data_IF_852440923464
#
_entry.id   IF_852440923464
#
_cell.length_a   1.000
_cell.length_b   1.000
_cell.length_c   1.000
_cell.angle_alpha   90.00
_cell.angle_beta   90.00
_cell.angle_gamma   90.00
#
_symmetry.space_group_name_H-M   'P 1'
#
loop_
_entity.id
_entity.type
_entity.pdbx_description
1 polymer ?
#
# COMPACT_ATOMS: atom_id res chain seq x y z
N UNK A 1 1.67 -8.53 -0.17
CA UNK A 1 0.44 -8.63 -0.09
C UNK A 1 0.41 -10.54 -0.45
N UNK A 2 0.39 -11.45 -1.34
CA UNK A 2 0.32 -12.72 -1.79
C UNK A 2 1.37 -13.11 -1.13
N UNK A 3 2.65 -12.57 -0.91
CA UNK A 3 3.63 -13.22 0.53
C UNK A 3 3.18 -13.82 1.33
N UNK A 4 2.17 -12.49 2.03
CA UNK A 4 2.22 -12.22 3.17
C UNK A 4 1.40 -13.09 4.02
N UNK A 5 0.34 -13.83 2.86
CA UNK A 5 -0.67 -14.91 3.44
C UNK A 5 -0.17 -16.28 2.88
N UNK A 6 0.72 -16.34 2.53
CA UNK A 6 0.83 -17.71 1.39
C UNK A 6 -0.06 -17.97 0.62
N UNK A 7 -0.95 -17.59 -0.12
CA UNK A 7 -1.99 -17.45 -0.62
C UNK A 7 -1.11 -16.87 -3.17
N UNK A 8 -1.16 -18.18 -2.74
CA UNK A 8 -0.55 -17.95 -4.71
C UNK A 8 -1.61 -17.71 -5.45
N UNK A 9 -3.40 -17.88 -5.42
CA UNK A 9 -4.14 -17.54 -5.74
C UNK A 9 -4.44 -15.69 -5.73
N UNK A 10 -3.70 -15.17 -4.27
CA UNK A 10 -4.26 -13.68 -4.62
C UNK A 10 -3.69 -12.76 -5.65
N UNK A 11 -2.27 -13.76 -6.18
CA UNK A 11 -1.25 -12.91 -6.75
C UNK A 11 -2.13 -13.10 -8.11
N UNK A 12 -2.50 -13.83 -8.64
CA UNK A 12 -3.71 -14.36 -9.97
C UNK A 12 -4.62 -13.42 -9.93
N UNK A 13 -5.71 -12.97 -8.72
CA UNK A 13 -6.24 -12.21 -8.63
C UNK A 13 -6.15 -10.33 -9.09
N UNK A 14 -4.74 -10.63 -8.42
CA UNK A 14 -4.12 -9.24 -8.64
C UNK A 14 -4.07 -8.52 -10.28
N UNK A 15 -4.68 -9.42 -11.15
CA UNK A 15 -4.56 -8.79 -12.48
C UNK A 15 -6.02 -8.91 -13.04
N UNK A 16 -7.18 -9.42 -12.68
CA UNK A 16 -8.62 -9.30 -12.62
C UNK A 16 -8.99 -7.92 -12.98
N UNK A 17 -10.02 -7.47 -13.58
CA UNK A 17 -10.05 -6.08 -14.07
C UNK A 17 -10.61 -5.22 -13.15
N UNK A 18 -11.76 -6.15 -11.77
CA UNK A 18 -11.94 -5.41 -10.69
C UNK A 18 -10.64 -5.09 -9.98
N UNK A 19 -9.54 -5.54 -10.07
CA UNK A 19 -8.52 -5.56 -8.74
C UNK A 19 -7.00 -4.49 -9.90
N UNK A 20 -7.31 -4.59 -10.68
CA UNK A 20 -6.17 -3.88 -11.50
C UNK A 20 -6.08 -2.06 -11.21
N UNK A 21 -7.09 -1.74 -11.23
CA UNK A 21 -7.29 -0.28 -10.73
C UNK A 21 -7.53 -0.15 -9.10
N UNK A 22 -6.89 -0.56 -8.25
CA UNK A 22 -7.04 -0.57 -6.65
C UNK A 22 -7.94 0.57 -6.37
N UNK A 23 -7.39 1.99 -6.46
CA UNK A 23 -8.24 3.51 -6.42
C UNK A 23 -9.40 3.75 -6.85
N UNK A 24 -9.90 2.22 -7.43
CA UNK A 24 -11.66 2.81 -7.82
C UNK A 24 -12.46 2.00 -7.25
N UNK A 25 -11.40 0.81 -6.08
CA UNK A 25 -12.55 0.53 -5.27
C UNK A 25 -13.12 1.31 -4.06
N UNK A 26 -14.64 0.57 -4.19
CA UNK A 26 -16.09 1.50 -3.32
C UNK A 26 -15.25 0.96 -1.71
N UNK A 27 -14.78 0.07 -1.93
CA UNK A 27 -13.99 -0.48 -0.12
C UNK A 27 -12.97 -1.43 -0.40
N UNK A 28 -11.78 -0.72 -0.06
CA UNK A 28 -10.80 -1.95 -0.19
C UNK A 28 -10.73 -3.21 1.11
N UNK A 29 -11.21 -2.16 2.29
CA UNK A 29 -11.11 -3.04 3.46
C UNK A 29 -12.49 -4.41 3.26
N UNK A 30 -12.98 -4.15 2.57
CA UNK A 30 -14.30 -5.22 2.48
C UNK A 30 -13.59 -5.73 1.53
N UNK A 31 -13.04 -5.88 -0.06
CA UNK A 31 -12.66 -6.57 -0.55
C UNK A 31 -11.20 -7.56 -0.10
N UNK A 32 -10.74 -7.08 0.88
CA UNK A 32 -10.08 -7.44 2.08
C UNK A 32 -10.30 -8.88 2.65
N UNK A 33 -11.47 -8.52 3.31
CA UNK A 33 -12.30 -9.28 4.20
C UNK A 33 -13.50 -10.65 3.09
N UNK A 34 -13.47 -10.24 1.76
CA UNK A 34 -14.07 -11.43 0.37
C UNK A 34 -12.57 -12.11 0.33
N UNK A 35 -11.52 -11.60 0.48
CA UNK A 35 -10.56 -12.54 0.05
C UNK A 35 -9.71 -12.85 1.09
N UNK A 36 -9.76 -12.55 1.79
CA UNK A 36 -8.97 -13.25 3.26
C UNK A 36 -9.92 -13.14 4.22
N UNK A 37 -11.14 -14.32 4.49
CA UNK A 37 -12.05 -14.39 5.37
C UNK A 37 -11.60 -13.39 6.66
N UNK A 38 -10.77 -14.38 7.47
CA UNK A 38 -10.22 -14.01 8.56
C UNK A 38 -9.33 -12.39 8.92
N UNK A 39 -9.49 -11.07 7.78
CA UNK A 39 -9.08 -10.08 8.30
C UNK A 39 -9.59 -9.53 9.20
N UNK A 40 -8.54 -8.62 9.63
CA UNK A 40 -8.19 -7.89 10.40
C UNK A 40 -7.66 -6.81 10.65
N UNK A 41 -8.25 -5.40 10.67
CA UNK A 41 -6.83 -4.49 9.95
C UNK A 41 -6.15 -4.11 10.72
N UNK A 42 -6.34 -4.45 12.30
CA UNK A 42 -5.14 -3.84 13.43
C UNK A 42 -4.08 -4.90 13.84
N UNK A 43 -4.31 -5.93 13.04
CA UNK A 43 -3.28 -7.17 13.78
C UNK A 43 -2.54 -7.25 11.72
N UNK A 44 -3.64 -6.83 10.83
CA UNK A 44 -3.01 -7.73 9.66
C UNK A 44 -2.45 -6.73 8.38
N UNK A 45 -2.64 -5.38 8.53
CA UNK A 45 -2.30 -4.15 8.43
C UNK A 45 -0.60 -4.59 8.79
N UNK A 46 0.27 -4.86 9.34
CA UNK A 46 1.03 -5.03 10.32
C UNK A 46 1.79 -6.25 9.80
N UNK A 47 1.72 -7.51 9.12
CA UNK A 47 2.12 -8.43 8.63
C UNK A 47 1.97 -8.18 7.07
N UNK A 48 0.94 -6.94 6.73
CA UNK A 48 1.17 -6.66 5.31
C UNK A 48 2.15 -5.99 5.22
N UNK A 49 2.63 -5.02 5.93
CA UNK A 49 3.42 -3.94 6.02
C UNK A 49 4.97 -4.46 5.48
N UNK A 50 5.50 -5.45 5.80
CA UNK A 50 6.45 -5.50 5.27
C UNK A 50 6.86 -6.38 3.88
N UNK A 51 5.45 -6.82 3.05
CA UNK A 51 5.57 -7.11 1.96
C UNK A 51 4.57 -5.89 1.22
N UNK A 52 4.54 -4.97 1.71
CA UNK A 52 4.23 -3.67 0.90
C UNK A 52 5.32 -3.88 -0.21
N UNK A 53 5.36 -3.38 -1.43
CA UNK A 53 5.92 -2.85 -2.15
C UNK A 53 5.99 -1.28 -1.87
N UNK A 54 6.76 -0.43 -2.06
CA UNK A 54 6.43 1.19 -1.74
C UNK A 54 6.44 1.65 -3.14
N UNK A 55 7.48 1.65 -3.81
CA UNK A 55 7.68 1.38 -5.70
C UNK A 55 7.03 0.25 -6.15
N UNK A 56 6.55 -0.93 -5.93
CA UNK A 56 6.04 -1.38 -7.50
C UNK A 56 4.82 -1.58 -7.00
N UNK A 57 3.96 -0.56 -6.53
CA UNK A 57 2.66 -0.95 -6.75
C UNK A 57 1.66 -0.07 -7.26
N UNK A 58 0.29 -0.81 -7.44
CA UNK A 58 -0.56 0.14 -9.05
C UNK A 58 -1.59 1.23 -8.32
N UNK A 59 -1.57 2.01 -7.51
CA UNK A 59 -2.78 2.80 -6.60
C UNK A 59 -1.19 3.82 -6.91
N UNK A 60 -2.28 4.61 -7.71
CA UNK A 60 -1.44 6.45 -7.62
C UNK A 60 -1.78 6.57 -6.90
N UNK A 61 -3.36 6.86 -5.93
CA UNK A 61 -2.99 7.60 -5.08
C UNK A 61 -2.29 7.19 -3.22
N UNK A 62 -1.53 5.95 -3.13
CA UNK A 62 -0.79 5.55 -2.58
C UNK A 62 0.62 6.16 -3.24
N UNK A 63 1.10 6.01 -4.05
CA UNK A 63 2.13 6.58 -5.14
C UNK A 63 2.39 8.01 -4.91
N UNK A 64 1.46 8.79 -4.84
CA UNK A 64 0.75 10.35 -4.60
C UNK A 64 1.32 10.84 -2.74
N UNK A 65 0.65 9.87 -2.04
CA UNK A 65 0.92 9.88 -0.49
C UNK A 65 2.66 9.71 -0.36
N UNK A 66 2.94 8.78 -0.51
CA UNK A 66 4.61 8.52 -0.14
C UNK A 66 5.41 9.21 -0.90
N UNK A 67 5.11 10.37 -1.93
CA UNK A 67 5.56 11.39 -2.35
C UNK A 67 5.73 12.86 -1.71
N UNK A 68 4.53 12.55 -0.99
CA UNK A 68 4.07 13.95 -0.11
C UNK A 68 5.14 13.77 0.97
N UNK A 69 5.34 12.13 1.64
CA UNK A 69 5.83 12.21 2.90
C UNK A 69 7.04 12.22 2.17
N UNK A 70 8.12 11.79 1.35
CA UNK A 70 9.17 12.10 1.13
C UNK A 70 9.62 13.85 0.95
N UNK A 71 8.82 14.39 0.23
CA UNK A 71 8.89 15.85 0.64
C UNK A 71 8.89 16.49 1.85
N UNK A 72 7.84 16.15 2.43
CA UNK A 72 8.23 16.38 3.85
C UNK A 72 9.53 16.40 4.64
N UNK A 73 10.23 14.86 4.65
CA UNK A 73 11.09 14.57 5.14
C UNK A 73 12.55 15.28 4.67
N UNK A 74 12.33 15.39 3.49
CA UNK A 74 13.42 16.39 2.82
C UNK A 74 13.11 17.55 3.00
N UNK A 75 11.96 18.24 3.14
CA UNK A 75 12.44 19.52 3.87
C UNK A 75 12.70 19.65 5.60
N UNK A 76 12.36 18.79 6.27
CA UNK A 76 12.83 18.91 7.55
C UNK A 76 14.61 18.39 7.70
N UNK A 77 14.69 17.69 6.92
CA UNK A 77 16.36 17.38 6.61
C UNK A 77 17.49 18.18 6.02
N UNK A 78 16.96 19.02 5.49
CA UNK A 78 17.78 20.64 4.43
C UNK A 78 18.20 21.25 5.50
N UNK A 79 19.78 21.19 5.56
CA UNK A 79 20.47 22.10 6.55
C UNK A 79 20.30 23.63 6.24
N UNK A 80 19.47 24.61 7.16
CA UNK A 80 19.23 26.41 7.42
C UNK A 80 20.04 27.02 6.21
N UNK A 81 19.78 27.44 4.96
CA UNK A 81 20.79 28.09 4.09
C UNK A 81 21.39 29.34 4.82
N UNK A 82 20.77 29.91 5.97
CA UNK A 82 21.59 30.62 6.59
C UNK A 82 22.15 30.74 8.12
N UNK A 83 22.75 29.79 8.35
CA UNK A 83 24.09 28.94 9.24
C UNK A 83 25.36 29.32 8.22
N UNK A 84 26.06 30.84 8.48
CA UNK A 84 27.00 31.22 8.15
C UNK A 84 27.59 32.80 8.76
#
# INVERSE_FOLDING_TARGET
>A
MAKAYNLNSLGQKQNKSKYREPDLLNSAKQELKKLVKEYYAGTHSKQIAPHLSLTENKSRSFQTFIEGIKNVVEMIQRPNPNQN
#
